data_IF_319794423026
#
_entry.id   IF_319794423026
#
_cell.length_a   1.000
_cell.length_b   1.000
_cell.length_c   1.000
_cell.angle_alpha   90.00
_cell.angle_beta   90.00
_cell.angle_gamma   90.00
#
_symmetry.space_group_name_H-M   'P 1'
#
loop_
_entity.id
_entity.type
_entity.pdbx_description
1 polymer ?
#
# COMPACT_ATOMS: atom_id res chain seq x y z
N UNK A 1 21.40 7.17 10.96
CA UNK A 1 20.77 7.56 9.86
C UNK A 1 19.89 8.40 9.71
N UNK A 2 19.39 9.15 8.47
CA UNK A 2 18.04 10.42 8.15
C UNK A 2 16.57 10.17 8.68
N UNK A 3 16.47 9.05 8.95
CA UNK A 3 14.82 8.44 8.99
C UNK A 3 14.93 6.66 9.39
N UNK A 4 13.78 7.19 9.73
CA UNK A 4 13.59 5.40 9.96
C UNK A 4 13.46 4.57 8.97
N UNK A 5 13.79 3.29 8.67
CA UNK A 5 13.66 2.63 7.58
C UNK A 5 12.81 2.48 6.90
N UNK A 6 12.40 2.60 5.72
CA UNK A 6 11.13 1.57 5.32
C UNK A 6 10.54 1.18 3.75
N UNK A 7 9.35 0.71 3.65
CA UNK A 7 9.65 -0.13 2.60
C UNK A 7 9.33 0.63 1.31
N UNK A 8 9.59 -0.15 0.55
CA UNK A 8 9.50 0.16 -1.28
C UNK A 8 8.81 -1.20 -1.70
N UNK A 9 7.76 -0.59 -2.28
CA UNK A 9 6.91 -1.45 -3.34
C UNK A 9 7.03 -1.04 -4.85
N UNK A 10 7.20 -2.37 -5.26
CA UNK A 10 7.20 -2.09 -6.90
C UNK A 10 5.90 -1.97 -7.65
N UNK A 11 5.53 -1.12 -8.09
CA UNK A 11 4.58 -0.95 -9.14
C UNK A 11 4.51 -0.75 -10.98
N UNK A 12 4.11 -1.33 -11.70
CA UNK A 12 4.14 -1.03 -12.92
C UNK A 12 2.82 0.57 -13.54
N UNK A 13 3.37 1.52 -13.21
CA UNK A 13 3.26 2.54 -13.33
C UNK A 13 1.86 2.94 -12.18
N UNK A 14 1.27 2.57 -11.29
CA UNK A 14 0.34 2.16 -10.45
C UNK A 14 0.10 3.06 -9.19
N UNK A 15 1.50 3.29 -8.87
CA UNK A 15 2.40 3.75 -7.63
C UNK A 15 1.42 4.97 -6.92
N UNK A 16 0.93 5.70 -7.97
CA UNK A 16 -0.16 6.90 -7.47
C UNK A 16 -1.66 6.64 -6.98
N UNK A 17 -1.78 5.68 -8.27
CA UNK A 17 -3.62 5.63 -7.56
C UNK A 17 -3.62 4.30 -6.71
N UNK A 18 -1.91 3.22 -5.99
CA UNK A 18 -1.86 2.56 -4.81
C UNK A 18 -1.98 3.67 -3.57
N UNK A 19 -1.61 4.66 -3.67
CA UNK A 19 -1.44 5.32 -2.57
C UNK A 19 -2.77 6.01 -2.07
N UNK A 20 -3.19 6.33 -3.49
CA UNK A 20 -4.65 7.23 -3.27
C UNK A 20 -5.58 6.27 -2.51
N UNK A 21 -5.57 4.76 -2.64
CA UNK A 21 -6.32 4.00 -2.37
C UNK A 21 -6.15 3.97 -0.82
N UNK A 22 -4.49 3.42 -1.01
CA UNK A 22 -4.53 2.80 1.02
C UNK A 22 -4.62 4.60 1.58
N UNK A 23 -4.28 5.80 1.45
CA UNK A 23 -4.90 6.05 2.44
C UNK A 23 -6.02 7.20 1.82
N UNK A 24 -6.92 6.71 1.34
CA UNK A 24 -8.05 6.11 1.63
C UNK A 24 -8.78 5.54 2.62
N UNK A 25 -8.60 4.14 3.10
CA UNK A 25 -8.38 3.32 3.74
C UNK A 25 -7.92 3.33 5.23
N UNK A 26 -6.66 4.09 5.65
CA UNK A 26 -6.04 4.02 6.69
C UNK A 26 -6.06 5.42 7.08
N UNK A 27 -6.63 5.15 8.90
CA UNK A 27 -6.69 7.02 9.02
C UNK A 27 -5.04 7.20 9.02
N UNK A 28 -5.25 8.22 9.45
CA UNK A 28 -4.02 9.36 9.66
C UNK A 28 -2.82 8.96 8.42
N UNK A 29 -3.18 9.14 7.14
CA UNK A 29 -2.23 8.56 6.32
C UNK A 29 -2.56 9.53 5.27
N UNK A 30 -1.68 9.77 4.27
CA UNK A 30 -1.10 11.13 3.27
C UNK A 30 -0.34 10.37 2.39
N UNK A 31 -0.14 11.14 1.12
CA UNK A 31 0.98 11.03 0.09
C UNK A 31 1.47 12.40 0.64
N UNK A 32 3.21 11.86 0.50
CA UNK A 32 4.15 13.32 1.24
C UNK A 32 4.58 13.70 -0.17
N UNK A 33 4.80 12.75 -1.05
CA UNK A 33 5.27 13.46 -2.50
C UNK A 33 5.33 12.40 -3.34
N UNK A 34 4.96 12.87 -4.76
CA UNK A 34 5.13 12.31 -5.94
C UNK A 34 6.11 13.06 -7.46
N UNK A 35 6.89 12.27 -7.09
CA UNK A 35 7.59 12.60 -8.21
C UNK A 35 7.73 12.06 -9.70
N UNK A 36 6.74 11.27 -9.74
CA UNK A 36 6.65 10.25 -10.93
C UNK A 36 6.90 9.15 -11.02
N UNK A 37 8.69 8.96 -10.90
CA UNK A 37 8.99 7.79 -10.61
C UNK A 37 8.45 7.00 -9.46
N UNK A 38 9.00 8.09 -8.50
CA UNK A 38 8.49 7.23 -6.89
C UNK A 38 7.33 8.25 -6.17
N UNK A 39 6.65 7.30 -5.25
CA UNK A 39 5.85 8.14 -4.67
C UNK A 39 5.68 7.89 -2.99
N UNK A 40 5.72 8.49 -2.73
CA UNK A 40 6.22 8.71 -1.11
C UNK A 40 4.60 8.96 -0.44
N UNK A 41 4.38 8.14 0.28
CA UNK A 41 2.98 8.58 1.51
C UNK A 41 3.12 7.35 2.88
N UNK A 42 2.29 7.93 3.55
CA UNK A 42 2.56 7.17 4.92
C UNK A 42 0.61 6.86 5.29
N UNK A 43 0.91 5.39 5.83
CA UNK A 43 -0.03 5.04 6.34
C UNK A 43 -0.08 4.63 8.14
N UNK A 44 -1.21 5.93 8.25
CA UNK A 44 -0.97 5.68 10.14
C UNK A 44 0.18 5.86 10.52
N UNK A 45 1.12 6.89 10.37
CA UNK A 45 2.25 7.09 10.69
C UNK A 45 3.80 6.25 10.07
N UNK A 46 3.87 5.63 9.40
CA UNK A 46 4.37 4.39 8.70
C UNK A 46 4.45 4.69 7.12
N UNK A 47 5.91 5.24 7.12
CA UNK A 47 6.34 5.72 5.64
C UNK A 47 6.29 4.47 4.81
N UNK A 48 5.90 4.54 3.02
CA UNK A 48 6.05 3.82 2.15
C UNK A 48 6.61 4.65 1.12
N UNK A 49 7.43 3.78 0.42
CA UNK A 49 7.62 4.68 -1.10
C UNK A 49 7.14 3.43 -2.20
N UNK A 50 6.44 4.13 -3.18
CA UNK A 50 5.95 3.18 -4.60
C UNK A 50 6.97 3.71 -5.35
N UNK A 51 7.40 3.03 -6.07
CA UNK A 51 8.36 2.72 -7.21
C UNK A 51 7.51 2.45 -8.57
N UNK A 52 7.42 3.08 -9.29
CA UNK A 52 7.12 3.01 -10.84
C UNK A 52 8.24 2.54 -11.32
N UNK A 53 8.62 1.15 -11.50
CA UNK A 53 9.45 0.25 -11.90
C UNK A 53 9.88 -0.36 -13.32
N UNK A 54 8.59 0.01 -13.95
CA UNK A 54 7.31 -1.02 -15.05
C UNK A 54 7.17 -2.48 -14.81
N UNK A 55 7.07 -3.29 -16.00
CA UNK A 55 6.29 -4.38 -15.60
C UNK A 55 7.64 -5.46 -15.25
N UNK A 56 8.39 -5.07 -14.86
CA UNK A 56 9.85 -6.39 -14.95
C UNK A 56 9.66 -6.70 -13.43
N UNK A 57 9.56 -6.38 -12.66
CA UNK A 57 8.96 -7.49 -11.60
C UNK A 57 7.73 -7.12 -10.95
N UNK A 58 6.65 -8.37 -10.16
CA UNK A 58 5.67 -8.25 -10.24
C UNK A 58 5.64 -8.45 -8.19
N UNK A 59 4.04 -7.95 -7.95
CA UNK A 59 4.40 -8.30 -6.37
C UNK A 59 4.29 -9.58 -6.26
N UNK A 60 5.05 -10.12 -5.17
CA UNK A 60 5.30 -11.57 -4.60
C UNK A 60 3.75 -11.54 -3.23
N UNK A 61 3.99 -12.84 -2.57
CA UNK A 61 3.15 -13.35 -1.50
C UNK A 61 4.76 -13.46 -0.45
N UNK A 62 5.52 -13.54 -0.85
CA UNK A 62 6.41 -13.07 -0.14
C UNK A 62 6.85 -11.63 0.49
N UNK A 63 5.98 -10.97 0.20
CA UNK A 63 6.20 -9.46 0.59
C UNK A 63 4.58 -8.79 0.76
N UNK A 64 4.45 -8.54 1.95
CA UNK A 64 3.16 -8.09 2.51
C UNK A 64 3.12 -7.28 3.48
N UNK A 65 2.03 -6.41 3.63
CA UNK A 65 1.57 -5.35 4.34
C UNK A 65 0.55 -5.83 5.26
N UNK A 66 1.10 -5.99 6.69
CA UNK A 66 0.16 -6.31 7.82
C UNK A 66 -0.35 -5.96 8.45
N UNK A 67 -1.90 -5.41 8.52
CA UNK A 67 -3.38 -5.17 9.37
C UNK A 67 -3.69 -5.57 10.38
N UNK A 68 -2.90 -5.03 11.60
CA UNK A 68 -3.79 -5.89 12.68
C UNK A 68 -5.01 -4.80 12.91
N UNK A 69 -6.23 -5.54 13.26
CA UNK A 69 -7.39 -5.22 13.28
C UNK A 69 -8.20 -5.57 14.64
N UNK A 70 -8.58 -5.03 15.29
CA UNK A 70 -9.28 -4.84 16.58
C UNK A 70 -10.52 -5.83 16.78
N UNK A 71 -11.37 -6.02 15.48
CA UNK A 71 -12.34 -5.96 15.57
C UNK A 71 -12.99 -6.97 13.81
N UNK A 72 -14.00 -7.20 13.66
CA UNK A 72 -14.55 -7.89 12.51
C UNK A 72 -14.59 -6.79 11.62
N UNK A 73 -15.35 -5.57 12.55
CA UNK A 73 -15.71 -4.67 11.37
C UNK A 73 -14.36 -3.95 10.39
N UNK A 74 -13.19 -3.75 11.57
CA UNK A 74 -12.42 -3.32 10.93
C UNK A 74 -11.44 -4.24 9.77
N UNK A 75 -11.72 -5.80 9.70
CA UNK A 75 -11.43 -6.65 9.00
C UNK A 75 -12.19 -6.27 7.76
N UNK A 76 -13.41 -6.19 7.85
CA UNK A 76 -14.32 -5.79 6.53
C UNK A 76 -14.03 -4.27 5.54
N UNK A 77 -13.70 -3.45 7.02
CA UNK A 77 -13.48 -2.74 6.23
C UNK A 77 -12.05 -2.73 4.79
N UNK A 78 -10.94 -3.21 5.85
CA UNK A 78 -9.85 -3.24 4.65
C UNK A 78 -9.91 -4.26 3.52
N UNK A 79 -10.84 -5.36 3.82
CA UNK A 79 -10.86 -6.26 3.02
C UNK A 79 -12.06 -5.76 1.70
N UNK A 80 -12.88 -5.21 1.81
CA UNK A 80 -13.92 -4.90 0.96
C UNK A 80 -13.11 -3.49 -0.06
N UNK A 81 -12.33 -2.54 0.90
CA UNK A 81 -12.03 -1.57 0.14
C UNK A 81 -10.41 -2.21 -0.27
N UNK A 82 -10.10 -2.80 0.23
CA UNK A 82 -8.93 -3.19 -1.53
C UNK A 82 -8.79 -4.53 -2.41
N UNK A 83 -9.84 -5.29 -2.22
CA UNK A 83 -10.77 -6.13 -3.11
C UNK A 83 -12.06 -5.21 -4.01
N UNK A 84 -12.56 -4.55 -3.79
CA UNK A 84 -13.53 -3.19 -4.41
C UNK A 84 -12.77 -2.48 -5.64
N UNK A 85 -11.74 -2.21 -5.16
CA UNK A 85 -10.84 -1.53 -6.30
C UNK A 85 -9.91 -1.67 -7.49
N UNK A 86 -10.25 -3.17 -7.34
CA UNK A 86 -9.61 -3.69 -8.10
C UNK A 86 -8.16 -4.33 -7.85
N UNK A 87 -8.39 -4.79 -6.47
CA UNK A 87 -7.59 -5.85 -5.72
C UNK A 87 -8.25 -7.21 -5.72
N UNK A 88 -7.40 -8.49 -5.62
CA UNK A 88 -7.49 -9.71 -6.06
C UNK A 88 -7.46 -10.26 -4.59
N UNK A 89 -8.24 -11.03 -4.29
CA UNK A 89 -8.44 -12.28 -3.15
C UNK A 89 -7.14 -13.65 -3.67
N UNK A 90 -6.16 -13.23 -3.07
CA UNK A 90 -4.95 -14.22 -3.40
C UNK A 90 -5.19 -15.46 -2.41
N UNK A 91 -4.04 -16.28 -2.40
CA UNK A 91 -3.89 -17.10 -1.31
C UNK A 91 -3.63 -16.74 0.06
N UNK A 92 -4.08 -17.54 1.06
CA UNK A 92 -3.63 -16.44 2.40
C UNK A 92 -4.14 -15.35 2.52
N UNK A 93 -5.43 -15.42 2.32
CA UNK A 93 -5.63 -13.69 1.88
C UNK A 93 -4.83 -12.91 1.34
N UNK A 94 -4.18 -13.11 0.69
CA UNK A 94 -3.03 -11.98 -0.20
C UNK A 94 -3.93 -11.26 -0.67
#
# INVERSE_FOLDING_TARGET
MKSRPYLCFWFDGKAREAAELYCSLFPNSQILSDGGLTVNFELNGQRIMGLNGGPMFLPTEANSLVIECENQAEIDHYWNGLTANGGEEGHCGW
#
